data_IF_601541827664
#
_entry.id   IF_601541827664
#
_cell.length_a   1.000
_cell.length_b   1.000
_cell.length_c   1.000
_cell.angle_alpha   90.00
_cell.angle_beta   90.00
_cell.angle_gamma   90.00
#
_symmetry.space_group_name_H-M   'P 1'
#
loop_
_entity.id
_entity.type
_entity.pdbx_description
1 polymer ?
#
# COMPACT_ATOMS: atom_id res chain seq x y z
N UNK A 1 6.73 7.68 5.22
CA UNK A 1 5.57 6.49 5.22
C UNK A 1 4.52 6.69 5.97
N UNK A 2 5.03 6.22 7.44
CA UNK A 2 4.03 5.96 8.73
C UNK A 2 3.59 7.75 9.23
N UNK A 3 4.73 8.72 9.38
CA UNK A 3 4.08 10.03 9.79
C UNK A 3 3.13 10.42 8.52
N UNK A 4 3.18 10.33 6.95
CA UNK A 4 2.44 10.72 5.95
C UNK A 4 1.10 10.07 5.86
N UNK A 5 0.74 9.01 6.59
CA UNK A 5 -0.63 8.25 6.97
C UNK A 5 -1.22 9.26 7.84
N UNK A 6 -0.89 9.24 8.57
CA UNK A 6 -1.21 10.00 9.46
C UNK A 6 -1.52 11.45 9.56
N UNK A 7 -1.08 12.03 8.68
CA UNK A 7 -0.63 14.02 8.26
C UNK A 7 -1.79 13.05 6.60
N UNK A 8 -2.25 12.32 6.23
CA UNK A 8 -3.40 12.17 5.35
C UNK A 8 -4.32 11.64 6.02
N UNK A 9 -4.64 11.40 7.30
CA UNK A 9 -5.51 10.90 8.28
C UNK A 9 -6.27 12.42 8.83
N UNK A 10 -5.03 12.99 9.13
CA UNK A 10 -5.53 14.40 9.17
C UNK A 10 -6.37 15.57 8.34
N UNK A 11 -5.87 15.17 7.32
CA UNK A 11 -5.95 15.85 6.20
C UNK A 11 -7.63 15.42 5.61
N UNK A 12 -7.80 14.09 5.70
CA UNK A 12 -9.22 13.31 4.56
C UNK A 12 -10.09 12.43 5.65
N UNK A 13 -9.51 12.35 6.40
CA UNK A 13 -10.26 11.72 7.79
C UNK A 13 -11.37 12.19 8.14
N UNK A 14 -12.68 11.42 8.14
CA UNK A 14 -13.37 11.73 8.50
C UNK A 14 -15.04 12.28 7.04
N UNK A 15 -14.44 12.87 6.24
CA UNK A 15 -14.86 13.07 5.15
C UNK A 15 -16.00 12.43 4.34
N UNK A 16 -15.40 10.72 3.85
CA UNK A 16 -16.17 10.37 3.26
C UNK A 16 -15.39 8.74 3.90
N UNK A 17 -16.59 7.68 4.08
CA UNK A 17 -16.03 6.43 4.66
C UNK A 17 -15.27 5.73 3.48
N UNK A 18 -15.18 5.46 2.22
CA UNK A 18 -14.26 4.75 1.08
C UNK A 18 -12.53 5.40 1.45
N UNK A 19 -12.76 6.60 2.04
CA UNK A 19 -11.03 7.37 2.29
C UNK A 19 -10.57 6.79 3.32
N UNK A 20 -11.76 6.88 4.51
CA UNK A 20 -11.43 6.37 6.07
C UNK A 20 -11.20 4.77 6.28
N UNK A 21 -11.41 4.00 5.24
CA UNK A 21 -11.53 2.73 5.47
C UNK A 21 -9.99 2.44 4.92
N UNK A 22 -9.60 3.59 3.39
CA UNK A 22 -8.62 3.12 2.94
C UNK A 22 -7.46 3.44 3.55
N UNK A 23 -7.54 4.51 4.32
CA UNK A 23 -6.43 5.25 4.97
C UNK A 23 -6.06 4.20 5.71
N UNK A 24 -7.06 3.32 7.02
CA UNK A 24 -6.82 2.73 7.70
C UNK A 24 -6.16 1.22 7.44
N UNK A 25 -6.69 0.57 6.11
CA UNK A 25 -6.37 -0.37 5.22
C UNK A 25 -4.61 -0.22 4.98
N UNK A 26 -4.26 0.89 4.50
CA UNK A 26 -2.56 1.90 4.18
C UNK A 26 -1.84 1.51 5.78
N UNK A 27 -2.89 2.42 6.87
CA UNK A 27 -2.15 2.03 8.24
C UNK A 27 -1.34 0.80 8.74
N UNK A 28 -2.84 0.01 8.57
CA UNK A 28 -2.54 -1.70 8.89
C UNK A 28 -1.03 -2.58 8.00
N UNK A 29 -1.30 -2.35 6.61
CA UNK A 29 -0.61 -2.95 6.11
C UNK A 29 0.99 -2.24 6.45
N UNK A 30 1.39 -0.75 6.99
CA UNK A 30 2.43 0.05 7.18
C UNK A 30 3.00 -0.22 8.52
N UNK A 31 2.28 -0.90 9.33
CA UNK A 31 2.65 -1.56 10.57
C UNK A 31 2.95 -3.05 10.58
N UNK A 32 2.07 -3.73 9.95
CA UNK A 32 2.99 -4.89 9.29
C UNK A 32 4.40 -5.18 8.92
N UNK A 33 4.27 -4.11 7.56
CA UNK A 33 5.69 -4.17 7.35
C UNK A 33 6.23 -3.54 8.43
N UNK A 34 6.07 -2.75 9.12
CA UNK A 34 7.55 -2.17 9.99
C UNK A 34 8.13 -3.23 11.23
N UNK A 35 6.76 -4.26 11.42
CA UNK A 35 7.09 -5.61 12.10
C UNK A 35 8.20 -6.42 11.40
N UNK A 36 7.55 -6.48 10.25
CA UNK A 36 8.54 -7.49 9.19
C UNK A 36 10.25 -6.89 8.91
N UNK A 37 10.22 -5.37 9.04
CA UNK A 37 11.54 -4.80 8.72
C UNK A 37 12.06 -4.61 10.03
N UNK A 38 11.39 -5.25 11.33
CA UNK A 38 12.39 -5.06 12.64
C UNK A 38 12.84 -3.57 13.39
N UNK A 39 11.86 -2.88 12.44
CA UNK A 39 11.94 -1.49 13.15
C UNK A 39 10.69 -1.15 14.62
N UNK A 40 11.46 -0.06 14.97
CA UNK A 40 10.62 0.33 16.23
C UNK A 40 9.45 0.86 16.23
N UNK A 41 8.48 0.24 17.44
CA UNK A 41 8.62 -0.44 18.51
C UNK A 41 8.73 -2.04 18.42
N UNK A 42 8.94 -2.31 17.26
CA UNK A 42 8.46 -3.93 16.92
C UNK A 42 9.47 -5.06 17.02
N UNK A 43 10.30 -4.44 17.94
CA UNK A 43 11.88 -5.49 18.64
C UNK A 43 13.12 -5.33 18.23
N UNK A 44 13.84 -5.85 18.75
CA UNK A 44 15.20 -4.78 19.07
C UNK A 44 16.54 -5.77 18.46
N UNK A 45 16.26 -6.88 18.28
CA UNK A 45 17.21 -7.95 17.54
C UNK A 45 16.85 -7.93 16.03
N UNK A 46 18.02 -7.89 15.26
CA UNK A 46 17.82 -7.29 14.05
C UNK A 46 18.87 -8.13 13.62
N UNK A 47 18.85 -9.10 13.82
CA UNK A 47 19.85 -10.64 13.81
C UNK A 47 18.97 -11.90 13.24
N UNK A 48 17.69 -11.76 13.26
CA UNK A 48 16.63 -13.17 13.07
C UNK A 48 15.45 -12.33 12.15
N UNK A 49 15.91 -13.53 11.01
CA UNK A 49 14.20 -13.54 9.90
C UNK A 49 13.12 -13.64 10.89
N UNK A 50 12.36 -12.94 10.28
CA UNK A 50 10.77 -12.92 10.79
C UNK A 50 10.34 -14.40 10.45
N UNK A 51 9.36 -14.95 11.47
CA UNK A 51 8.46 -16.34 11.05
C UNK A 51 7.51 -16.54 9.78
N UNK A 52 7.52 -16.95 9.41
CA UNK A 52 7.26 -17.70 8.39
C UNK A 52 5.54 -17.08 8.44
N UNK A 53 4.96 -17.32 9.25
CA UNK A 53 3.20 -16.85 9.47
C UNK A 53 3.04 -14.94 9.57
N UNK A 54 4.26 -14.55 10.01
CA UNK A 54 4.22 -13.07 9.98
C UNK A 54 4.00 -12.64 8.50
N UNK A 55 5.25 -13.19 7.71
CA UNK A 55 5.45 -13.42 6.07
C UNK A 55 4.18 -13.20 5.35
N UNK A 56 3.71 -14.45 5.74
CA UNK A 56 2.60 -14.68 4.91
C UNK A 56 1.23 -14.12 5.13
N UNK A 57 1.12 -13.11 6.64
CA UNK A 57 -0.06 -12.88 7.19
C UNK A 57 0.12 -10.98 6.41
N UNK A 58 1.70 -10.77 5.78
CA UNK A 58 2.05 -9.80 5.36
C UNK A 58 1.73 -9.53 3.88
N UNK A 59 1.91 -10.74 3.36
CA UNK A 59 1.62 -11.14 2.03
C UNK A 59 -0.06 -11.00 1.84
N UNK A 60 -0.53 -11.66 2.62
CA UNK A 60 -2.29 -11.41 2.44
C UNK A 60 -2.89 -10.10 2.52
N UNK A 61 -2.00 -9.19 3.59
CA UNK A 61 -2.82 -7.94 3.88
C UNK A 61 -2.14 -6.90 2.35
N UNK A 62 -1.21 -7.06 2.26
CA UNK A 62 -0.35 -6.41 0.75
C UNK A 62 -1.49 -7.02 -0.69
N UNK A 63 -1.86 -8.26 -0.85
CA UNK A 63 -2.83 -8.54 -1.22
C UNK A 63 -4.09 -8.25 -1.51
N UNK A 64 -4.54 -7.77 -0.63
CA UNK A 64 -6.12 -7.23 0.15
C UNK A 64 -6.11 -5.12 -0.17
N UNK A 65 -4.93 -5.28 0.04
CA UNK A 65 -4.28 -3.46 -0.37
C UNK A 65 -4.20 -3.37 -1.56
N UNK A 66 -3.68 -4.02 -2.45
CA UNK A 66 -3.41 -3.79 -3.91
C UNK A 66 -4.58 -4.00 -4.68
N UNK A 67 -5.23 -5.45 -4.28
CA UNK A 67 -6.44 -5.42 -4.86
C UNK A 67 -7.72 -4.90 -4.37
N UNK A 68 -7.72 -4.23 -3.57
CA UNK A 68 -9.12 -3.34 -2.74
C UNK A 68 -8.67 -1.58 -3.85
N UNK A 69 -7.79 -1.40 -4.34
CA UNK A 69 -7.51 -0.14 -4.82
C UNK A 69 -7.85 -0.17 -6.31
N UNK A 70 -7.46 -1.61 -6.63
CA UNK A 70 -8.50 -1.60 -8.51
C UNK A 70 -9.93 -1.61 -8.61
N UNK A 71 -10.15 -2.55 -7.26
CA UNK A 71 -11.71 -2.61 -7.57
C UNK A 71 -12.87 -1.95 -7.17
N UNK A 72 -12.17 -0.97 -6.11
CA UNK A 72 -13.04 0.09 -5.41
C UNK A 72 -12.70 1.50 -5.67
N UNK A 73 -11.60 1.57 -5.38
CA UNK A 73 -10.87 2.88 -5.39
C UNK A 73 -11.19 3.82 -6.87
N UNK A 74 -10.39 3.53 -7.65
CA UNK A 74 -10.01 3.43 -8.53
C UNK A 74 -10.75 4.06 -9.63
N UNK A 75 -11.95 3.16 -9.54
CA UNK A 75 -13.21 3.40 -10.90
C UNK A 75 -13.89 4.67 -9.84
N UNK A 76 -13.97 5.10 -8.63
CA UNK A 76 -14.72 6.14 -8.14
C UNK A 76 -14.21 7.13 -9.09
N UNK A 77 -12.90 7.32 -8.86
CA UNK A 77 -12.11 8.40 -9.81
C UNK A 77 -12.19 8.66 -10.90
N UNK A 78 -12.23 7.82 -11.66
CA UNK A 78 -12.45 7.87 -13.03
C UNK A 78 -14.25 8.66 -13.29
N UNK A 79 -15.30 7.67 -12.48
CA UNK A 79 -16.84 8.20 -12.58
C UNK A 79 -16.93 9.64 -12.10
N UNK A 80 -15.88 10.04 -10.88
CA UNK A 80 -16.19 11.67 -10.23
C UNK A 80 -15.73 12.49 -11.19
N UNK A 81 -14.50 12.07 -11.89
CA UNK A 81 -13.81 12.77 -12.85
C UNK A 81 -14.18 13.20 -14.00
N UNK A 82 -15.35 12.59 -14.48
CA UNK A 82 -16.63 12.19 -15.93
C UNK A 82 -16.98 14.13 -15.58
N UNK A 83 -16.91 14.66 -14.32
CA UNK A 83 -17.30 15.93 -13.95
C UNK A 83 -17.10 17.11 -14.70
N UNK A 84 -15.24 17.15 -14.43
CA UNK A 84 -14.31 17.94 -14.99
C UNK A 84 -13.56 17.55 -15.79
N UNK A 85 -13.06 16.37 -15.89
CA UNK A 85 -12.19 16.04 -17.06
C UNK A 85 -10.61 15.96 -16.52
N UNK A 86 -10.41 17.02 -15.64
CA UNK A 86 -8.85 16.81 -14.64
C UNK A 86 -8.75 15.35 -13.96
N UNK A 87 -9.77 14.60 -13.46
CA UNK A 87 -9.53 13.50 -12.73
C UNK A 87 -9.58 12.19 -13.71
N UNK A 88 -9.56 12.47 -15.06
CA UNK A 88 -9.36 11.40 -16.52
C UNK A 88 -7.72 11.54 -16.53
N UNK A 89 -7.22 12.52 -16.71
CA UNK A 89 -6.02 13.06 -17.05
C UNK A 89 -5.35 12.39 -15.53
N UNK A 90 -5.71 12.43 -14.86
CA UNK A 90 -4.59 12.15 -13.79
C UNK A 90 -4.63 10.80 -13.58
N UNK A 91 -5.99 10.26 -13.43
CA UNK A 91 -6.44 8.87 -13.57
C UNK A 91 -5.32 8.39 -14.69
N UNK A 92 -4.93 8.53 -16.20
CA UNK A 92 -4.38 7.87 -17.29
C UNK A 92 -2.68 8.35 -16.96
N UNK A 93 -2.39 9.22 -15.74
CA UNK A 93 -1.18 8.82 -15.93
C UNK A 93 -0.94 8.51 -14.52
N UNK A 94 -1.56 7.97 -13.53
CA UNK A 94 -1.33 7.23 -12.55
C UNK A 94 -1.40 5.88 -12.79
N UNK A 95 -2.53 5.45 -13.14
CA UNK A 95 -2.57 3.58 -14.16
C UNK A 95 -1.39 3.45 -13.76
N UNK A 96 -1.18 3.60 -15.42
CA UNK A 96 0.27 2.83 -14.93
C UNK A 96 1.56 2.61 -14.54
N UNK A 97 1.57 3.58 -13.18
CA UNK A 97 2.40 3.68 -12.34
C UNK A 97 1.97 2.81 -11.39
N UNK A 98 0.70 2.81 -11.08
CA UNK A 98 0.08 1.97 -9.93
C UNK A 98 0.54 0.62 -10.65
N UNK A 99 0.18 -0.07 -11.64
CA UNK A 99 0.17 -1.49 -11.95
C UNK A 99 1.26 -1.45 -12.10
N UNK A 100 2.76 -1.11 -12.37
CA UNK A 100 4.03 -0.75 -11.72
C UNK A 100 4.39 -1.99 -10.75
N UNK A 101 3.56 -0.89 -9.52
CA UNK A 101 3.54 -1.39 -8.06
C UNK A 101 2.61 -2.62 -7.52
N UNK A 102 1.97 -2.57 -8.43
CA UNK A 102 1.49 -3.80 -8.29
C UNK A 102 2.39 -4.95 -8.35
N UNK A 103 2.86 -4.70 -9.19
CA UNK A 103 3.87 -6.09 -10.03
C UNK A 103 4.08 -6.12 -9.16
N UNK A 104 5.14 -5.33 -8.69
CA UNK A 104 6.26 -5.51 -7.79
C UNK A 104 5.64 -6.30 -6.16
N UNK A 105 4.49 -5.54 -5.71
CA UNK A 105 3.64 -6.42 -4.93
C UNK A 105 3.66 -7.86 -5.03
N UNK A 106 3.08 -7.91 -6.31
CA UNK A 106 2.82 -9.35 -6.80
C UNK A 106 4.09 -10.53 -7.20
N UNK A 107 5.32 -9.89 -7.19
CA UNK A 107 6.87 -10.41 -6.84
C UNK A 107 7.09 -10.50 -5.93
N UNK A 108 6.81 -9.88 -4.35
CA UNK A 108 6.96 -10.59 -3.37
C UNK A 108 6.19 -11.11 -3.01
N UNK A 109 5.15 -10.77 -3.07
CA UNK A 109 3.89 -12.20 -3.17
C UNK A 109 4.53 -13.74 -2.97
N UNK A 110 4.42 -13.80 -4.21
CA UNK A 110 5.12 -14.68 -4.90
C UNK A 110 6.42 -15.49 -4.82
N UNK A 111 7.40 -14.99 -4.17
CA UNK A 111 8.31 -15.30 -3.69
C UNK A 111 7.91 -15.92 -2.00
N UNK A 112 6.94 -15.14 -1.16
CA UNK A 112 7.26 -15.07 0.10
C UNK A 112 5.82 -15.65 0.72
N UNK A 113 4.61 -16.07 -0.49
CA UNK A 113 3.70 -16.13 0.48
C UNK A 113 2.87 -17.75 0.61
N UNK A 114 4.00 -18.56 0.40
CA UNK A 114 3.95 -20.24 0.52
C UNK A 114 5.70 -20.49 1.11
N UNK A 115 5.59 -19.83 2.00
CA UNK A 115 7.52 -20.30 2.19
C UNK A 115 7.51 -21.68 2.84
N UNK A 116 8.49 -22.76 2.72
CA UNK A 116 8.46 -23.90 3.58
C UNK A 116 9.41 -23.51 5.10
N UNK A 117 9.11 -24.06 5.56
CA UNK A 117 9.69 -24.08 7.29
C UNK A 117 11.37 -24.04 7.53
N UNK A 118 11.69 -24.78 6.02
CA UNK A 118 13.42 -24.90 5.89
C UNK A 118 13.91 -23.49 4.74
N UNK A 119 12.86 -22.97 4.18
CA UNK A 119 13.50 -21.97 3.23
C UNK A 119 14.26 -21.00 3.11
N UNK A 120 15.29 -20.57 2.34
CA UNK A 120 16.66 -19.88 2.75
C UNK A 120 15.91 -18.71 2.25
N UNK A 121 15.08 -17.70 3.14
CA UNK A 121 15.23 -16.26 2.68
C UNK A 121 16.15 -15.45 2.53
N UNK A 122 16.83 -15.43 1.62
CA UNK A 122 18.13 -14.97 1.19
C UNK A 122 17.61 -13.84 0.22
N UNK A 123 18.38 -12.65 0.79
CA UNK A 123 17.82 -11.29 0.15
C UNK A 123 15.95 -10.83 0.41
N UNK A 124 15.87 -11.59 1.60
CA UNK A 124 14.61 -10.90 1.81
C UNK A 124 14.47 -9.22 2.44
N UNK A 125 15.21 -9.30 3.41
CA UNK A 125 15.84 -7.64 3.83
C UNK A 125 16.15 -6.71 2.55
N UNK A 126 16.63 -7.25 1.29
CA UNK A 126 16.44 -6.46 0.07
C UNK A 126 15.45 -6.54 -0.83
N UNK A 127 14.19 -7.40 -0.66
CA UNK A 127 13.22 -7.61 -1.51
C UNK A 127 11.87 -7.01 -0.56
N UNK A 128 11.62 -6.53 0.96
CA UNK A 128 10.93 -6.03 1.56
C UNK A 128 11.74 -4.63 1.63
N UNK A 129 13.04 -3.91 1.44
CA UNK A 129 13.07 -2.51 0.75
C UNK A 129 12.73 -2.29 -0.45
N UNK A 130 12.90 -3.41 -1.34
CA UNK A 130 12.44 -3.07 -2.54
C UNK A 130 11.00 -2.22 -2.66
N UNK A 131 10.24 -3.60 -2.16
CA UNK A 131 8.52 -3.39 -2.14
C UNK A 131 8.14 -2.22 -1.21
N UNK A 132 9.43 -1.62 0.17
CA UNK A 132 8.81 -0.28 0.60
C UNK A 132 8.61 0.98 -0.43
N UNK A 133 10.20 0.88 -1.16
CA UNK A 133 9.96 1.81 -2.04
C UNK A 133 8.92 1.97 -3.22
N UNK A 134 8.32 0.85 -3.87
CA UNK A 134 7.49 0.85 -4.32
C UNK A 134 6.04 1.06 -3.91
N UNK A 135 5.83 0.68 -2.56
CA UNK A 135 4.74 1.18 -1.77
C UNK A 135 4.63 2.54 -1.25
N UNK A 136 6.17 3.47 -1.16
CA UNK A 136 5.91 4.67 -1.02
C UNK A 136 5.27 5.49 -1.99
N UNK A 137 5.67 4.89 -3.02
CA UNK A 137 5.85 5.72 -4.31
C UNK A 137 3.96 5.37 -4.83
N UNK A 138 3.68 4.12 -4.64
CA UNK A 138 2.06 3.76 -5.13
C UNK A 138 1.57 4.93 -4.02
N UNK A 139 2.10 5.12 -2.65
CA UNK A 139 1.18 5.71 -1.46
C UNK A 139 0.75 7.27 -2.31
N UNK A 140 2.05 7.86 -2.84
CA UNK A 140 1.76 9.56 -3.08
C UNK A 140 0.91 9.71 -4.27
N UNK A 141 0.88 8.70 -5.04
CA UNK A 141 -0.14 8.55 -6.21
C UNK A 141 -1.25 8.62 -6.04
N UNK A 142 -1.67 7.36 -5.14
CA UNK A 142 -3.00 7.31 -4.17
C UNK A 142 -3.38 8.83 -3.52
N UNK A 143 -2.06 9.12 -2.71
CA UNK A 143 -2.73 10.93 -2.07
C UNK A 143 -2.95 11.73 -3.36
N UNK A 144 -2.44 12.00 -4.45
CA UNK A 144 -2.91 12.71 -5.38
C UNK A 144 -4.36 12.58 -5.69
N UNK A 145 -4.82 11.00 -6.33
CA UNK A 145 -6.12 10.15 -6.17
C UNK A 145 -6.73 10.88 -5.02
N UNK A 146 -6.81 10.68 -4.18
CA UNK A 146 -7.51 11.24 -2.62
C UNK A 146 -8.03 12.61 -3.02
N UNK A 147 -7.02 13.43 -3.44
CA UNK A 147 -6.64 14.88 -3.15
C UNK A 147 -7.91 15.37 -4.24
N UNK A 148 -7.90 14.86 -5.59
CA UNK A 148 -8.96 14.98 -6.90
C UNK A 148 -10.47 14.56 -6.23
N UNK A 149 -10.13 13.58 -5.71
CA UNK A 149 -11.81 13.37 -5.32
C UNK A 149 -12.41 13.77 -4.00
N UNK A 150 -11.31 14.22 -3.21
CA UNK A 150 -12.11 15.44 -1.91
C UNK A 150 -12.45 16.62 -2.57
N UNK A 151 -11.35 17.33 -3.81
CA UNK A 151 -12.20 18.39 -4.52
C UNK A 151 -13.17 18.65 -4.93
N UNK A 152 -13.61 16.93 -5.68
CA UNK A 152 -14.79 16.90 -6.65
C UNK A 152 -15.73 16.40 -6.14
N UNK A 153 -15.58 16.10 -4.88
CA UNK A 153 -16.95 15.66 -3.79
C UNK A 153 -17.48 16.53 -2.68
N UNK A 154 -16.51 17.24 -2.22
CA UNK A 154 -16.49 18.19 -0.95
C UNK A 154 -16.17 19.62 -1.44
#
# INVERSE_FOLDING_TARGET
MLNKVEQAEQKWGGSHSAIDNWINARKLLLVEYCRLAGLPPFDTHRQSLPGKEVVETFCEMLMDYVSAGHFEFYDKIVEGSQANGEGKSLADEVYPLIADTTEQALNFNDCYAEIEDDHDMQGFDKHLSDLGQAMEARFELEDKLIQTLYHDHL
#
